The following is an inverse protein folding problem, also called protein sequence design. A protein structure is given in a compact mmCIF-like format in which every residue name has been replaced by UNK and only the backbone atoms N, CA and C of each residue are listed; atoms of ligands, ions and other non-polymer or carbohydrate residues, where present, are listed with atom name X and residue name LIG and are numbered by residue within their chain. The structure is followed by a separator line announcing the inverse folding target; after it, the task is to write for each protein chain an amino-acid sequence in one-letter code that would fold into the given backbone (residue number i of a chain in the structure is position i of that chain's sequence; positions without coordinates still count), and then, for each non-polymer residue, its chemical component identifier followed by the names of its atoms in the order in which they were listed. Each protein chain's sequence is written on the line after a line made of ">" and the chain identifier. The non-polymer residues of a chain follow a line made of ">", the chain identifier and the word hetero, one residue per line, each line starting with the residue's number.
data_IF_690777890417
#
_entry.id   IF_690777890417
#
_cell.length_a   1.000
_cell.length_b   1.000
_cell.length_c   1.000
_cell.angle_alpha   90.00
_cell.angle_beta   90.00
_cell.angle_gamma   90.00
#
_symmetry.space_group_name_H-M   'P 1'
#
loop_
_entity.id
_entity.type
_entity.pdbx_description
1 polymer ?
#
# COMPACT_ATOMS: atom_id res chain seq x y z
N UNK A 1 29.99 38.84 25.81
CA UNK A 1 30.13 38.59 24.58
C UNK A 1 29.46 39.08 24.01
N UNK A 2 29.34 40.11 23.31
CA UNK A 2 28.41 40.98 22.73
C UNK A 2 27.99 40.46 21.15
N UNK A 3 26.61 40.29 20.52
CA UNK A 3 26.51 39.87 19.76
C UNK A 3 25.79 41.26 18.99
N UNK A 4 26.56 41.86 18.06
CA UNK A 4 26.04 42.66 17.01
C UNK A 4 24.85 42.42 16.04
N UNK A 5 24.06 43.29 15.78
CA UNK A 5 23.45 43.01 15.39
C UNK A 5 23.41 44.31 13.80
N UNK A 6 23.48 43.21 12.88
CA UNK A 6 23.72 44.25 11.17
C UNK A 6 22.07 44.65 10.45
N UNK A 7 21.84 45.71 10.24
CA UNK A 7 21.03 46.10 9.88
C UNK A 7 21.18 46.41 8.23
N UNK A 8 20.75 45.54 7.28
CA UNK A 8 20.37 45.76 6.02
C UNK A 8 20.35 47.03 5.46
N UNK A 9 20.71 47.63 4.68
CA UNK A 9 20.86 48.62 4.14
C UNK A 9 19.63 48.82 2.43
N UNK A 10 17.82 48.76 2.95
CA UNK A 10 17.46 48.82 1.64
C UNK A 10 17.57 50.46 0.55
N UNK A 11 18.45 49.76 -0.15
CA UNK A 11 18.49 51.11 -1.10
C UNK A 11 16.96 51.13 -1.96
N UNK A 12 16.48 52.15 -1.70
CA UNK A 12 15.28 52.92 -2.58
C UNK A 12 15.82 53.08 -3.79
N UNK A 13 15.29 52.48 -4.88
CA UNK A 13 15.43 52.78 -5.72
C UNK A 13 14.71 53.70 -6.21
N UNK A 14 14.56 54.68 -7.50
CA UNK A 14 13.98 55.74 -7.97
C UNK A 14 13.19 55.76 -8.83
N UNK A 15 12.01 56.47 -8.05
CA UNK A 15 10.45 56.44 -8.64
C UNK A 15 10.54 56.07 -10.22
N UNK A 16 11.24 56.99 -10.92
CA UNK A 16 10.83 56.67 -11.94
C UNK A 16 11.18 55.44 -12.67
N UNK A 17 12.02 54.37 -12.10
CA UNK A 17 11.57 53.12 -13.07
C UNK A 17 10.20 51.86 -11.81
N UNK A 18 10.35 52.03 -10.84
CA UNK A 18 8.40 51.89 -10.84
C UNK A 18 7.67 51.39 -11.65
N UNK A 19 7.32 53.41 -12.03
CA UNK A 19 6.40 53.42 -13.42
C UNK A 19 7.07 52.40 -14.40
N UNK A 20 8.09 52.37 -14.81
CA UNK A 20 8.54 51.59 -16.39
C UNK A 20 8.11 50.11 -15.75
N UNK A 21 8.05 49.53 -14.83
CA UNK A 21 8.27 48.22 -14.19
C UNK A 21 6.45 48.20 -14.12
N UNK A 22 5.58 48.87 -13.28
CA UNK A 22 4.40 48.64 -13.63
C UNK A 22 3.36 48.34 -14.97
N UNK A 23 4.10 49.41 -15.43
CA UNK A 23 3.58 49.45 -17.21
C UNK A 23 3.93 48.08 -17.94
N UNK A 24 5.47 47.26 -17.60
CA UNK A 24 5.87 46.84 -18.54
C UNK A 24 4.98 44.98 -17.92
N UNK A 25 4.18 45.25 -16.43
CA UNK A 25 4.00 43.81 -16.01
C UNK A 25 2.41 44.31 -16.67
N UNK A 26 1.63 45.40 -16.71
CA UNK A 26 0.16 45.85 -16.99
C UNK A 26 0.10 45.17 -18.81
N UNK A 27 1.32 45.72 -19.48
CA UNK A 27 1.63 45.07 -20.99
C UNK A 27 1.69 43.64 -20.69
N UNK A 28 2.48 43.20 -19.98
CA UNK A 28 2.56 41.64 -20.27
C UNK A 28 0.66 40.77 -19.38
N UNK A 29 0.31 41.31 -18.66
CA UNK A 29 -0.66 40.68 -18.26
C UNK A 29 -2.14 41.15 -19.34
N UNK A 30 -1.84 41.93 -20.12
CA UNK A 30 -2.92 41.88 -21.54
C UNK A 30 -2.62 41.06 -22.36
N UNK A 31 -1.46 40.99 -22.96
CA UNK A 31 -0.61 40.34 -23.86
C UNK A 31 -1.00 38.97 -23.88
N UNK A 32 -1.62 38.55 -22.69
CA UNK A 32 -2.18 36.96 -21.85
C UNK A 32 -3.12 36.36 -22.62
N UNK A 33 -4.18 37.21 -23.12
CA UNK A 33 -5.52 37.01 -23.15
C UNK A 33 -6.09 36.48 -24.85
N UNK A 34 -5.54 36.40 -25.36
CA UNK A 34 -5.59 35.65 -26.77
C UNK A 34 -6.04 34.05 -26.50
N UNK A 35 -7.83 34.20 -26.06
CA UNK A 35 -8.19 32.71 -26.14
C UNK A 35 -8.04 32.27 -27.48
N UNK A 36 -7.28 31.55 -28.02
CA UNK A 36 -7.20 31.17 -29.34
C UNK A 36 -8.43 30.09 -28.92
N UNK A 37 -9.79 30.05 -29.70
CA UNK A 37 -10.67 29.28 -29.56
C UNK A 37 -10.07 27.73 -30.03
N UNK A 38 -9.24 27.12 -29.22
CA UNK A 38 -8.22 26.14 -29.97
C UNK A 38 -9.59 24.91 -30.40
N UNK A 39 -9.28 25.03 -31.54
CA UNK A 39 -10.61 23.87 -32.36
C UNK A 39 -10.52 22.82 -31.31
N UNK A 40 -11.76 22.31 -30.29
CA UNK A 40 -11.89 21.50 -29.79
C UNK A 40 -12.45 20.53 -30.26
N UNK A 41 -11.13 19.39 -30.70
CA UNK A 41 -11.15 18.33 -31.35
C UNK A 41 -12.08 17.42 -30.43
N UNK A 42 -13.22 17.27 -31.24
CA UNK A 42 -14.24 15.83 -30.83
C UNK A 42 -13.75 14.66 -30.83
N UNK A 43 -13.70 13.74 -29.43
CA UNK A 43 -13.12 12.58 -29.29
C UNK A 43 -13.88 11.59 -28.53
N UNK A 44 -14.41 10.38 -29.19
CA UNK A 44 -14.82 9.40 -28.86
C UNK A 44 -13.90 8.68 -28.01
N UNK A 45 -14.33 8.40 -26.64
CA UNK A 45 -14.17 7.24 -25.60
C UNK A 45 -15.07 6.16 -25.51
N UNK A 46 -14.53 5.12 -25.93
CA UNK A 46 -14.97 3.90 -25.52
C UNK A 46 -14.60 3.11 -24.17
N UNK A 47 -15.94 2.53 -23.85
CA UNK A 47 -15.54 1.93 -22.73
C UNK A 47 -14.91 0.11 -22.38
N UNK A 48 -14.06 -0.12 -21.83
CA UNK A 48 -14.01 -2.04 -21.41
C UNK A 48 -15.51 -2.50 -20.91
N UNK A 49 -16.03 -2.05 -19.98
CA UNK A 49 -17.13 -2.67 -19.28
C UNK A 49 -18.47 -2.76 -19.64
N UNK A 50 -18.91 -2.73 -21.34
CA UNK A 50 -19.66 -2.77 -21.94
C UNK A 50 -20.57 -1.67 -21.88
N UNK A 51 -20.01 -0.31 -20.93
CA UNK A 51 -20.63 1.13 -21.06
C UNK A 51 -20.80 1.87 -22.04
N UNK A 52 -20.61 1.35 -23.55
CA UNK A 52 -20.55 2.08 -24.50
C UNK A 52 -19.62 2.88 -24.68
N UNK A 53 -19.42 4.04 -25.49
CA UNK A 53 -18.98 5.04 -26.18
C UNK A 53 -18.97 6.29 -25.03
N UNK A 54 -18.86 7.48 -25.01
CA UNK A 54 -18.95 8.98 -24.87
C UNK A 54 -18.27 9.72 -25.66
N UNK A 55 -18.86 10.91 -26.46
CA UNK A 55 -18.59 11.97 -27.27
C UNK A 55 -17.88 13.31 -26.28
N UNK A 56 -17.33 13.74 -26.57
CA UNK A 56 -16.53 15.03 -25.76
C UNK A 56 -15.63 15.77 -25.69
N UNK A 57 -14.97 16.53 -25.47
CA UNK A 57 -13.85 17.22 -25.80
C UNK A 57 -12.74 16.75 -24.47
N UNK A 58 -11.40 16.44 -24.69
CA UNK A 58 -10.60 16.01 -23.94
C UNK A 58 -10.22 17.22 -23.22
N UNK A 59 -10.33 17.88 -22.21
CA UNK A 59 -9.75 18.70 -21.25
C UNK A 59 -8.87 18.64 -20.50
N UNK A 60 -8.21 17.52 -20.39
CA UNK A 60 -7.19 17.53 -19.25
C UNK A 60 -6.61 16.22 -19.45
N UNK A 61 -5.40 15.65 -19.59
CA UNK A 61 -4.90 13.89 -19.51
C UNK A 61 -3.87 13.96 -18.10
N UNK A 62 -4.31 13.12 -17.09
CA UNK A 62 -3.34 12.88 -16.25
C UNK A 62 -2.74 11.35 -16.11
N UNK A 63 -1.67 11.10 -15.23
CA UNK A 63 -1.38 9.64 -15.13
C UNK A 63 -2.15 8.78 -14.52
N UNK A 64 -3.45 9.01 -14.06
CA UNK A 64 -4.98 8.62 -13.48
C UNK A 64 -6.32 8.68 -14.51
N UNK A 65 -5.80 9.44 -15.48
CA UNK A 65 -7.33 9.49 -16.20
C UNK A 65 -6.95 10.37 -17.20
N UNK A 66 -8.44 10.19 -18.00
CA UNK A 66 -8.99 11.82 -18.52
C UNK A 66 -10.02 12.67 -18.05
N UNK A 67 -9.99 13.72 -17.85
CA UNK A 67 -10.90 14.87 -18.08
C UNK A 67 -11.92 15.10 -19.21
N UNK A 68 -13.05 14.41 -19.48
CA UNK A 68 -13.69 14.99 -21.02
C UNK A 68 -14.79 15.59 -20.58
N UNK A 69 -15.16 16.74 -21.54
CA UNK A 69 -16.21 17.48 -21.08
C UNK A 69 -17.19 16.88 -21.99
N UNK A 70 -18.51 16.63 -21.50
CA UNK A 70 -19.75 15.68 -22.30
C UNK A 70 -20.75 16.92 -22.52
N UNK A 71 -21.12 17.07 -23.91
CA UNK A 71 -21.86 17.73 -24.42
C UNK A 71 -23.47 17.49 -23.90
N UNK A 72 -24.18 18.04 -22.63
CA UNK A 72 -25.00 18.02 -22.46
C UNK A 72 -25.85 17.25 -23.12
N UNK A 73 -26.58 16.30 -23.02
CA UNK A 73 -27.64 15.55 -24.02
C UNK A 73 -29.28 15.55 -23.69
N UNK A 74 -29.80 16.85 -22.36
CA UNK A 74 -30.34 17.48 -22.42
C UNK A 74 -30.95 18.41 -23.01
N UNK A 75 -31.91 18.83 -23.84
CA UNK A 75 -32.33 20.11 -24.82
C UNK A 75 -32.74 20.92 -23.90
N UNK A 76 -33.20 20.57 -22.19
CA UNK A 76 -34.17 21.59 -21.56
C UNK A 76 -33.80 22.07 -20.51
N UNK A 77 -32.21 21.85 -20.27
CA UNK A 77 -31.48 23.02 -19.07
C UNK A 77 -30.32 23.42 -20.37
N UNK A 78 -30.36 24.19 -21.16
CA UNK A 78 -29.07 25.28 -22.19
C UNK A 78 -28.33 25.61 -21.11
N UNK A 79 -27.18 24.95 -21.40
CA UNK A 79 -25.25 25.49 -20.63
C UNK A 79 -24.67 24.71 -19.95
N UNK A 80 -25.74 23.55 -19.01
CA UNK A 80 -24.39 22.51 -18.44
C UNK A 80 -24.24 21.66 -18.75
N UNK A 81 -22.69 21.64 -19.50
CA UNK A 81 -21.62 21.20 -19.79
C UNK A 81 -20.96 20.24 -18.69
N UNK A 82 -20.91 19.10 -18.32
CA UNK A 82 -20.37 18.21 -17.51
C UNK A 82 -19.59 17.23 -17.73
N UNK A 83 -18.55 18.02 -16.64
CA UNK A 83 -16.83 17.47 -16.92
C UNK A 83 -16.69 16.29 -15.91
N UNK A 84 -16.54 14.82 -16.90
CA UNK A 84 -16.26 13.82 -16.14
C UNK A 84 -14.74 13.48 -16.30
N UNK A 85 -14.30 13.03 -15.23
CA UNK A 85 -13.04 11.67 -14.90
C UNK A 85 -13.30 10.79 -15.16
N UNK A 86 -12.07 9.97 -16.06
CA UNK A 86 -12.49 8.61 -16.36
C UNK A 86 -10.84 8.01 -16.47
N UNK A 87 -10.83 6.94 -15.59
CA UNK A 87 -9.78 6.18 -15.46
C UNK A 87 -9.13 5.18 -16.39
N UNK A 88 -7.97 5.52 -16.59
CA UNK A 88 -7.48 4.36 -17.81
C UNK A 88 -7.69 3.50 -17.97
N UNK A 89 -8.26 2.72 -16.86
CA UNK A 89 -8.20 1.66 -16.78
C UNK A 89 -10.20 0.65 -16.72
N UNK A 90 -10.71 2.26 -17.64
CA UNK A 90 -11.88 1.95 -18.12
C UNK A 90 -12.43 1.80 -19.41
N UNK A 91 -10.73 2.88 -20.11
CA UNK A 91 -11.21 3.47 -21.23
C UNK A 91 -10.32 2.25 -22.34
N UNK A 92 -11.26 1.97 -22.94
CA UNK A 92 -10.57 0.39 -24.12
C UNK A 92 -10.17 1.41 -25.11
N UNK A 93 -10.23 2.13 -25.55
CA UNK A 93 -9.83 3.65 -26.58
C UNK A 93 -10.19 4.80 -26.62
N UNK A 94 -9.51 5.59 -27.29
CA UNK A 94 -9.48 7.10 -27.43
C UNK A 94 -9.96 7.10 -29.20
N UNK A 95 -10.63 7.79 -30.04
CA UNK A 95 -10.79 8.15 -31.40
C UNK A 95 -10.90 9.58 -31.37
N UNK A 96 -10.46 10.22 -32.73
CA UNK A 96 -10.70 11.50 -33.00
C UNK A 96 -9.70 12.34 -32.38
N UNK A 97 -8.99 12.21 -31.91
CA UNK A 97 -7.92 13.09 -31.26
C UNK A 97 -6.50 12.07 -31.39
N UNK A 98 -5.40 13.11 -31.86
CA UNK A 98 -3.82 12.82 -32.62
C UNK A 98 -3.23 11.91 -31.19
N UNK A 99 -2.68 10.64 -31.22
CA UNK A 99 -2.52 9.71 -31.00
C UNK A 99 -1.03 9.93 -30.41
N UNK A 100 -1.08 10.10 -29.39
CA UNK A 100 0.22 10.93 -28.51
C UNK A 100 1.00 9.51 -28.16
N UNK A 101 2.32 8.93 -28.34
CA UNK A 101 2.72 8.17 -27.76
C UNK A 101 2.70 7.55 -25.79
N UNK A 102 2.53 8.52 -25.09
CA UNK A 102 2.58 8.69 -24.02
C UNK A 102 0.97 8.14 -23.48
N UNK A 103 -0.16 8.06 -24.32
CA UNK A 103 -1.72 7.73 -24.00
C UNK A 103 -1.32 6.01 -24.38
N UNK A 104 -0.78 6.02 -25.35
CA UNK A 104 -0.93 4.17 -25.92
C UNK A 104 -0.21 3.76 -24.81
N UNK A 105 0.85 4.02 -23.94
CA UNK A 105 1.36 3.58 -22.68
C UNK A 105 0.40 3.50 -21.94
N UNK A 106 -0.12 4.19 -21.35
CA UNK A 106 -1.06 4.77 -20.50
C UNK A 106 -2.23 3.71 -20.57
N UNK A 107 -2.99 3.23 -21.99
CA UNK A 107 -3.79 2.64 -22.61
C UNK A 107 -3.73 1.03 -22.02
N UNK A 108 -2.21 1.11 -21.89
CA UNK A 108 -1.82 -0.70 -21.95
C UNK A 108 -1.79 -0.79 -20.28
N UNK A 109 -0.81 -0.02 -19.82
CA UNK A 109 -1.30 0.05 -17.99
C UNK A 109 -2.35 -0.32 -17.55
N UNK A 110 -3.76 0.55 -18.49
CA UNK A 110 -4.96 0.36 -17.96
C UNK A 110 -5.91 -0.93 -18.17
N UNK A 111 -4.96 -1.02 -19.65
CA UNK A 111 -5.43 -2.89 -19.72
C UNK A 111 -4.97 -4.26 -18.76
N UNK A 112 -3.74 -3.42 -18.38
CA UNK A 112 -3.11 -4.44 -17.45
C UNK A 112 -3.87 -4.51 -16.18
N UNK A 113 -4.45 -3.30 -15.32
CA UNK A 113 -5.30 -3.07 -14.44
C UNK A 113 -6.66 -3.70 -14.68
N UNK A 114 -7.44 -3.63 -16.19
CA UNK A 114 -8.91 -4.30 -15.89
C UNK A 114 -8.31 -5.58 -16.10
N UNK A 115 -7.72 -6.40 -16.72
CA UNK A 115 -7.25 -7.63 -16.84
C UNK A 115 -7.44 -8.10 -15.74
N UNK A 116 -6.34 -7.96 -14.81
CA UNK A 116 -6.24 -7.79 -13.42
C UNK A 116 -7.38 -7.86 -12.46
N UNK A 117 -8.27 -7.07 -12.82
CA UNK A 117 -9.53 -6.87 -11.69
C UNK A 117 -10.28 -7.45 -12.25
N UNK A 118 -10.54 -8.08 -13.76
CA UNK A 118 -11.67 -8.92 -14.24
C UNK A 118 -11.18 -10.43 -13.85
N UNK A 119 -9.98 -10.91 -13.65
CA UNK A 119 -9.28 -12.34 -13.25
C UNK A 119 -9.31 -12.29 -11.79
N UNK A 120 -9.49 -11.52 -11.07
CA UNK A 120 -9.30 -11.71 -9.44
C UNK A 120 -11.06 -11.36 -8.96
N UNK A 121 -11.53 -10.82 -10.31
CA UNK A 121 -13.21 -11.02 -9.34
C UNK A 121 -13.71 -12.44 -10.23
N UNK A 122 -12.95 -13.06 -10.89
CA UNK A 122 -13.24 -14.76 -11.39
C UNK A 122 -12.81 -15.64 -10.62
N UNK A 123 -12.00 -15.29 -9.25
CA UNK A 123 -10.99 -16.05 -8.44
C UNK A 123 -9.90 -16.56 -9.32
N UNK A 124 -9.32 -16.01 -10.56
CA UNK A 124 -8.02 -16.27 -11.26
C UNK A 124 -6.61 -15.31 -10.19
N UNK A 125 -6.20 -15.77 -9.00
CA UNK A 125 -5.45 -15.12 -8.29
C UNK A 125 -4.27 -14.86 -9.20
N UNK A 126 -3.71 -15.96 -9.64
CA UNK A 126 -2.60 -16.31 -10.25
C UNK A 126 -2.30 -15.52 -11.50
N UNK A 127 -3.02 -15.45 -12.37
CA UNK A 127 -3.39 -14.26 -13.38
C UNK A 127 -3.23 -13.27 -13.40
N UNK A 128 -4.43 -12.65 -12.13
CA UNK A 128 -4.57 -11.24 -11.38
C UNK A 128 -3.43 -10.51 -11.23
N UNK A 129 -2.67 -11.60 -10.01
CA UNK A 129 -1.26 -10.55 -9.98
C UNK A 129 -0.50 -10.59 -11.04
N UNK A 130 -0.16 -11.82 -12.21
CA UNK A 130 0.74 -11.42 -13.12
C UNK A 130 0.25 -9.90 -13.88
N UNK A 131 -0.79 -9.46 -14.13
CA UNK A 131 -1.49 -8.98 -14.58
C UNK A 131 -1.25 -6.99 -13.26
N UNK A 132 -1.44 -7.27 -12.57
CA UNK A 132 -1.10 -5.84 -11.42
C UNK A 132 0.50 -5.80 -11.40
N UNK A 133 1.34 -6.95 -11.60
CA UNK A 133 3.04 -6.74 -11.99
C UNK A 133 2.99 -6.45 -12.90
N UNK A 134 2.51 -6.79 -13.97
CA UNK A 134 2.95 -5.82 -15.37
C UNK A 134 2.51 -4.07 -15.23
N UNK A 135 1.55 -3.87 -14.59
CA UNK A 135 0.91 -2.48 -14.42
C UNK A 135 1.81 -1.81 -13.82
N UNK A 136 2.11 -2.31 -12.20
CA UNK A 136 2.68 -1.77 -11.65
C UNK A 136 4.37 -1.15 -12.20
N UNK A 137 5.12 -2.36 -13.17
CA UNK A 137 6.36 -1.91 -13.81
C UNK A 137 5.94 -0.42 -14.68
N UNK A 138 4.57 -0.44 -15.13
CA UNK A 138 4.47 0.51 -16.17
C UNK A 138 4.00 1.76 -15.19
N UNK A 139 3.87 2.00 -14.17
CA UNK A 139 3.08 3.43 -13.75
C UNK A 139 4.59 3.58 -12.85
N UNK A 140 4.49 5.09 -12.99
CA UNK A 140 5.80 6.12 -12.78
C UNK A 140 5.30 6.24 -11.39
N UNK A 141 7.08 6.77 -10.31
CA UNK A 141 6.74 6.77 -9.05
C UNK A 141 6.04 7.82 -8.79
N UNK A 142 4.67 8.09 -8.56
CA UNK A 142 3.77 9.24 -8.16
C UNK A 142 3.34 8.78 -7.25
N UNK A 143 2.07 9.33 -6.47
CA UNK A 143 0.87 9.30 -5.66
C UNK A 143 -0.18 8.88 -6.35
N UNK A 144 -0.03 8.31 -7.48
CA UNK A 144 -1.59 8.45 -8.00
C UNK A 144 -2.48 6.91 -7.94
N UNK A 145 -3.67 7.40 -8.57
CA UNK A 145 -4.87 5.79 -8.20
C UNK A 145 -4.75 4.84 -8.96
N UNK A 146 -3.57 5.21 -10.17
CA UNK A 146 -3.19 3.72 -11.15
C UNK A 146 -1.71 2.68 -9.82
N UNK A 147 -1.23 3.47 -9.51
CA UNK A 147 -0.23 2.61 -8.54
C UNK A 147 -0.77 2.22 -7.34
N UNK A 148 -1.76 3.13 -6.85
CA UNK A 148 -3.00 2.40 -5.64
C UNK A 148 -3.55 1.21 -6.04
N UNK A 149 -4.45 1.32 -7.34
CA UNK A 149 -4.94 -0.18 -7.73
C UNK A 149 -4.09 -1.29 -8.13
N UNK A 150 -2.79 -0.59 -8.56
CA UNK A 150 -1.71 -1.55 -8.85
C UNK A 150 -1.70 -2.81 -7.53
N UNK A 151 -0.85 -1.88 -6.31
CA UNK A 151 -0.65 -2.26 -5.14
C UNK A 151 -2.01 -3.48 -4.40
N UNK A 152 -3.12 -2.56 -4.68
CA UNK A 152 -4.04 -3.04 -3.91
C UNK A 152 -4.36 -4.87 -4.76
N UNK A 153 -4.36 -4.60 -6.18
CA UNK A 153 -4.19 -5.62 -6.56
C UNK A 153 -3.25 -7.17 -6.41
N UNK A 154 -1.95 -6.43 -6.20
CA UNK A 154 -0.78 -7.27 -5.51
C UNK A 154 -1.16 -7.80 -4.62
N UNK A 155 -1.60 -6.77 -3.67
CA UNK A 155 -2.05 -7.26 -2.51
C UNK A 155 -2.74 -8.27 -1.94
N UNK A 156 -3.75 -8.01 -2.87
CA UNK A 156 -4.75 -9.29 -2.30
C UNK A 156 -4.68 -10.86 -3.19
N UNK A 157 -3.72 -10.62 -4.07
CA UNK A 157 -2.81 -11.82 -5.17
C UNK A 157 -2.11 -12.56 -3.73
N UNK A 158 -1.87 -11.94 -2.59
CA UNK A 158 -0.96 -12.34 -1.81
C UNK A 158 -0.78 -14.12 -2.02
N UNK A 159 -2.17 -14.77 -1.37
CA UNK A 159 -2.18 -15.67 -0.90
C UNK A 159 -1.65 -16.67 -2.29
N UNK A 160 -1.68 -16.56 -3.23
CA UNK A 160 -0.93 -17.42 -4.24
C UNK A 160 0.53 -17.10 -4.91
N UNK A 161 1.39 -16.10 -4.08
CA UNK A 161 2.45 -15.95 -4.09
C UNK A 161 3.50 -15.92 -2.82
N UNK A 162 3.79 -17.65 -2.31
CA UNK A 162 4.07 -17.79 -1.34
C UNK A 162 5.52 -17.56 -1.22
N UNK A 163 6.36 -17.57 -2.57
CA UNK A 163 7.42 -16.96 -2.72
C UNK A 163 7.87 -15.88 -3.55
N UNK A 164 6.98 -15.08 -2.99
CA UNK A 164 6.99 -13.68 -3.35
C UNK A 164 6.29 -12.52 -2.63
N UNK A 165 6.11 -13.66 -1.38
CA UNK A 165 5.87 -12.75 -0.10
C UNK A 165 6.21 -11.34 0.21
N UNK A 166 7.69 -10.93 0.16
CA UNK A 166 8.14 -9.83 0.06
C UNK A 166 7.20 -8.73 -0.56
N UNK A 167 7.28 -8.89 -1.82
CA UNK A 167 6.56 -8.30 -2.69
C UNK A 167 5.19 -7.86 -2.56
N UNK A 168 4.63 -9.13 -1.92
CA UNK A 168 3.33 -8.93 -1.53
C UNK A 168 2.68 -7.60 -0.61
N UNK A 169 4.44 -7.50 0.26
CA UNK A 169 4.18 -7.21 1.50
C UNK A 169 4.58 -5.72 1.35
N UNK A 170 5.44 -4.90 0.04
CA UNK A 170 6.24 -4.13 -0.15
C UNK A 170 4.71 -3.13 -0.71
N UNK A 171 3.78 -4.03 -1.88
CA UNK A 171 3.09 -3.45 -2.07
C UNK A 171 2.08 -3.15 -1.15
N UNK A 172 1.21 -4.25 -0.24
CA UNK A 172 1.04 -3.93 1.13
C UNK A 172 1.02 -2.26 1.98
N UNK A 173 2.59 -2.43 2.02
CA UNK A 173 2.62 -1.17 2.64
C UNK A 173 3.07 0.03 1.98
N UNK A 174 3.07 0.05 0.56
CA UNK A 174 2.68 1.06 -0.62
C UNK A 174 1.26 1.41 -0.25
N UNK A 175 0.53 0.43 -0.29
CA UNK A 175 -1.14 0.72 -0.26
C UNK A 175 -1.76 1.80 0.69
N UNK A 176 -1.23 1.32 1.70
CA UNK A 176 -1.40 1.80 3.19
C UNK A 176 -0.85 3.28 3.28
N UNK A 177 -0.09 3.77 2.66
CA UNK A 177 0.55 5.45 2.97
C UNK A 177 0.11 5.75 1.53
N UNK A 178 -0.35 5.30 0.07
CA UNK A 178 -1.17 5.71 -0.54
C UNK A 178 -2.21 6.25 -0.27
N UNK A 179 -3.26 5.28 -0.02
CA UNK A 179 -4.49 5.62 0.81
C UNK A 179 -4.72 6.77 1.69
N UNK A 180 -3.14 6.76 2.60
CA UNK A 180 -3.56 7.82 3.82
C UNK A 180 -3.28 9.37 3.15
N UNK A 181 -2.42 9.34 1.78
CA UNK A 181 -2.52 10.41 0.72
C UNK A 181 -3.10 10.73 0.13
N UNK A 182 -3.88 10.00 -0.26
CA UNK A 182 -5.00 10.05 -1.81
C UNK A 182 -6.36 10.37 -1.24
N UNK A 183 -6.41 9.47 0.37
CA UNK A 183 -7.73 9.75 1.02
C UNK A 183 -9.14 9.20 0.64
N UNK A 184 -8.98 7.50 0.17
CA UNK A 184 -9.50 6.61 -0.43
C UNK A 184 -9.95 5.61 0.66
N UNK A 185 -10.93 5.43 1.54
CA UNK A 185 -11.27 4.97 2.55
C UNK A 185 -11.48 3.18 2.10
N UNK A 186 -11.88 3.13 0.45
CA UNK A 186 -12.49 1.60 0.17
C UNK A 186 -11.57 1.54 -0.50
N UNK A 187 -11.49 -0.04 -0.87
CA UNK A 187 -11.25 -0.86 -1.89
C UNK A 187 -11.89 -0.48 -3.37
N UNK A 188 -11.17 -0.24 -4.68
CA UNK A 188 -11.35 0.14 -5.77
C UNK A 188 -11.71 -1.11 -6.43
N UNK A 189 -10.98 -2.22 -6.05
CA UNK A 189 -11.48 -3.85 -6.47
C UNK A 189 -12.78 -3.76 -5.59
N UNK A 190 -14.22 -4.14 -6.31
CA UNK A 190 -14.89 -4.37 -5.33
C UNK A 190 -15.59 -5.86 -4.70
N UNK A 191 -14.00 -6.50 -4.58
CA UNK A 191 -13.68 -7.66 -3.39
C UNK A 191 -13.73 -6.46 -1.97
N UNK A 192 -13.40 -7.95 -1.40
CA UNK A 192 -13.37 -7.79 0.37
C UNK A 192 -11.79 -6.51 0.35
N UNK A 193 -11.79 -5.32 1.64
CA UNK A 193 -10.95 -4.97 1.23
C UNK A 193 -9.69 -5.80 2.19
N UNK A 194 -8.76 -5.26 1.02
CA UNK A 194 -7.52 -5.89 1.69
C UNK A 194 -7.09 -5.41 2.99
N UNK A 195 -7.16 -4.06 3.14
CA UNK A 195 -6.82 -2.99 4.27
C UNK A 195 -7.55 -3.55 5.81
N UNK A 196 -7.58 -4.10 6.73
CA UNK A 196 -8.27 -3.59 8.42
C UNK A 196 -7.92 -2.28 8.46
N UNK A 197 -9.42 -1.58 8.22
CA UNK A 197 -9.89 -0.76 8.38
C UNK A 197 -9.13 0.68 9.72
N UNK A 198 -9.16 -0.55 10.88
CA UNK A 198 -8.21 0.13 12.30
C UNK A 198 -7.08 0.03 12.21
N UNK A 199 -5.94 -1.09 11.61
CA UNK A 199 -4.84 -1.01 11.91
C UNK A 199 -3.88 -0.44 10.62
N UNK A 200 -4.60 -0.03 9.33
CA UNK A 200 -3.95 0.22 7.86
C UNK A 200 -3.42 -0.57 7.16
N UNK A 201 -3.36 -2.25 7.85
CA UNK A 201 -2.56 -3.33 7.68
C UNK A 201 -3.18 -4.20 6.82
N UNK A 202 -2.06 -4.84 5.80
CA UNK A 202 -3.02 -6.38 5.14
C UNK A 202 -3.86 -7.63 5.86
N UNK A 203 -4.26 -7.96 5.80
CA UNK A 203 -4.81 -9.04 6.95
C UNK A 203 -3.89 -10.34 6.27
N UNK A 204 -4.32 -10.46 4.92
CA UNK A 204 -3.14 -11.74 4.28
C UNK A 204 -1.65 -11.45 4.00
N UNK A 205 -1.13 -10.60 4.18
CA UNK A 205 0.20 -10.14 4.51
C UNK A 205 0.92 -9.28 5.62
N UNK A 206 1.02 -10.64 6.50
CA UNK A 206 1.86 -10.27 7.19
C UNK A 206 3.65 -10.09 7.39
N UNK A 207 3.90 -9.32 8.22
CA UNK A 207 5.66 -9.23 8.23
C UNK A 207 6.19 -10.46 9.24
N UNK A 208 5.96 -11.61 8.63
CA UNK A 208 6.29 -13.04 9.17
C UNK A 208 6.96 -14.11 8.14
N UNK A 209 7.80 -14.52 8.69
CA UNK A 209 8.77 -15.19 8.54
C UNK A 209 8.75 -17.15 8.87
N UNK A 210 8.54 -17.86 7.78
CA UNK A 210 8.49 -19.41 8.62
C UNK A 210 10.05 -20.27 8.95
N UNK A 211 10.54 -19.75 7.57
CA UNK A 211 12.30 -20.29 7.53
C UNK A 211 12.85 -18.53 7.30
N UNK A 212 14.61 -18.99 8.13
CA UNK A 212 15.66 -17.94 7.99
C UNK A 212 16.02 -17.54 6.74
N UNK A 213 15.77 -18.14 5.43
CA UNK A 213 16.27 -17.78 4.38
C UNK A 213 15.45 -17.34 3.34
N UNK A 214 14.07 -17.10 3.44
CA UNK A 214 12.94 -16.45 3.08
C UNK A 214 13.19 -15.07 3.47
N UNK A 215 13.16 -15.04 5.03
CA UNK A 215 12.91 -13.86 5.89
C UNK A 215 14.73 -13.39 5.45
N UNK A 216 15.92 -13.61 5.22
CA UNK A 216 17.49 -13.46 4.52
C UNK A 216 16.61 -12.58 3.18
N UNK A 217 16.34 -13.26 2.36
CA UNK A 217 15.58 -12.80 1.33
C UNK A 217 14.77 -11.58 1.23
N UNK A 218 13.66 -11.51 1.84
CA UNK A 218 12.99 -10.69 2.17
C UNK A 218 13.61 -9.00 2.91
N UNK A 219 14.77 -9.32 4.06
CA UNK A 219 15.19 -8.34 4.16
C UNK A 219 15.89 -8.12 3.26
N UNK A 220 16.75 -8.19 2.45
CA UNK A 220 17.61 -7.76 1.41
C UNK A 220 16.79 -7.34 0.62
N UNK A 221 15.24 -7.50 0.13
CA UNK A 221 14.58 -6.96 -0.98
C UNK A 221 13.83 -5.49 -0.57
N UNK A 222 13.07 -5.70 0.79
CA UNK A 222 12.83 -4.83 1.67
C UNK A 222 13.89 -3.67 1.84
N UNK A 223 15.18 -3.83 1.89
CA UNK A 223 16.43 -2.73 1.97
C UNK A 223 15.96 -2.11 0.55
N UNK A 224 16.30 -2.88 -0.30
CA UNK A 224 16.19 -1.91 -1.68
C UNK A 224 14.93 -1.44 -1.93
N UNK A 225 14.08 -1.74 -1.02
CA UNK A 225 12.43 -1.04 -1.44
C UNK A 225 13.27 0.50 -0.44
N UNK A 226 13.48 0.42 0.89
CA UNK A 226 13.34 1.29 1.35
C UNK A 226 14.75 2.36 0.88
N UNK A 227 15.64 2.21 0.07
CA UNK A 227 16.42 2.90 -0.48
C UNK A 227 15.65 3.55 -1.92
N UNK A 228 14.82 2.65 -2.46
CA UNK A 228 13.77 3.60 -4.02
C UNK A 228 13.09 4.14 -3.12
N UNK A 229 12.17 4.04 -2.28
CA UNK A 229 11.46 4.91 -1.30
C UNK A 229 12.56 6.59 -0.66
N UNK A 230 13.30 6.15 -0.23
CA UNK A 230 14.67 7.60 -0.41
C UNK A 230 14.99 8.48 -1.56
N UNK A 231 14.92 7.74 -2.54
CA UNK A 231 15.81 7.92 -3.84
C UNK A 231 14.17 8.76 -4.31
N UNK A 232 12.87 8.46 -3.69
CA UNK A 232 11.45 8.76 -4.26
C UNK A 232 11.27 10.51 -3.79
N UNK A 233 11.75 10.43 -2.32
CA UNK A 233 11.72 11.54 -1.20
C UNK A 233 10.34 11.07 -0.70
N UNK A 234 10.22 9.67 -0.50
CA UNK A 234 8.77 9.16 0.27
C UNK A 234 9.43 8.92 1.62
N UNK A 235 9.69 9.82 2.63
CA UNK A 235 10.20 9.32 4.03
C UNK A 235 9.43 8.47 4.71
N UNK A 236 8.48 8.57 4.30
CA UNK A 236 7.41 7.77 5.29
C UNK A 236 7.31 6.60 4.91
N UNK A 237 7.45 6.16 3.38
CA UNK A 237 7.52 4.77 3.08
C UNK A 237 8.90 4.08 3.50
N UNK A 238 9.94 4.58 3.03
CA UNK A 238 11.10 4.18 3.54
C UNK A 238 11.45 3.63 4.92
N UNK A 239 11.14 4.55 5.85
CA UNK A 239 11.25 4.17 7.20
C UNK A 239 10.08 3.47 7.54
N UNK A 240 9.12 2.83 6.71
CA UNK A 240 7.79 1.50 7.06
C UNK A 240 8.70 0.46 6.45
N UNK A 241 8.80 0.76 5.37
CA UNK A 241 10.32 -0.57 4.41
C UNK A 241 11.43 -1.34 5.25
N UNK A 242 12.50 0.01 6.12
CA UNK A 242 13.01 -0.53 7.08
C UNK A 242 12.28 -0.91 8.12
N UNK A 243 11.73 -0.33 8.83
CA UNK A 243 11.31 -1.35 10.22
C UNK A 243 10.99 -2.58 9.56
N UNK A 244 10.17 -2.97 8.59
CA UNK A 244 9.63 -4.19 8.24
C UNK A 244 11.14 -5.04 7.81
N UNK A 245 12.15 -4.60 7.39
CA UNK A 245 13.70 -5.63 6.86
C UNK A 245 14.09 -5.71 8.29
N UNK A 246 14.13 -4.67 9.13
CA UNK A 246 14.25 -5.29 10.66
C UNK A 246 13.59 -6.31 11.04
N UNK A 247 12.42 -5.97 10.99
CA UNK A 247 11.66 -7.46 11.21
C UNK A 247 12.35 -8.79 10.54
N UNK A 248 12.47 -8.80 9.23
CA UNK A 248 12.55 -9.66 8.66
C UNK A 248 14.31 -10.17 8.87
N UNK A 249 14.96 -9.42 8.92
CA UNK A 249 16.54 -9.29 9.56
C UNK A 249 16.39 -10.65 10.85
N UNK A 250 15.64 -9.82 12.50
CA UNK A 250 15.67 -10.79 13.14
C UNK A 250 15.11 -12.09 13.03
N UNK A 251 13.91 -11.99 12.26
CA UNK A 251 13.65 -14.01 11.78
C UNK A 251 14.62 -14.22 10.91
N UNK A 252 15.60 -13.82 10.25
CA UNK A 252 16.70 -14.55 9.72
C UNK A 252 17.82 -14.51 10.60
N UNK A 253 17.66 -14.10 11.92
CA UNK A 253 18.82 -14.71 12.86
C UNK A 253 20.22 -13.64 12.45
N UNK A 254 19.75 -12.44 11.73
CA UNK A 254 21.19 -11.48 11.53
C UNK A 254 21.10 -10.62 12.41
N UNK A 255 22.27 -9.73 12.83
CA UNK A 255 22.31 -8.95 13.92
C UNK A 255 21.48 -7.84 13.00
N UNK A 256 20.55 -7.26 14.53
CA UNK A 256 20.03 -6.14 14.44
C UNK A 256 20.53 -4.90 14.55
N UNK A 257 20.55 -4.24 13.45
CA UNK A 257 21.06 -2.44 14.01
C UNK A 257 20.78 -2.02 15.42
N UNK A 258 21.32 -1.33 16.54
CA UNK A 258 20.62 -1.59 17.59
C UNK A 258 19.49 -0.10 16.93
N UNK A 259 18.29 -0.38 18.04
CA UNK A 259 17.40 0.64 18.14
C UNK A 259 18.02 1.86 17.66
N UNK A 260 17.77 2.48 16.78
CA UNK A 260 17.86 3.82 15.64
C UNK A 260 17.32 5.19 16.89
N UNK A 261 17.71 5.65 18.00
CA UNK A 261 17.21 6.68 18.56
C UNK A 261 16.20 7.05 17.90
N UNK A 262 14.99 7.19 18.67
CA UNK A 262 13.90 7.42 17.99
C UNK A 262 14.05 8.93 17.20
N UNK A 263 14.25 9.12 16.19
CA UNK A 263 14.29 10.59 15.49
C UNK A 263 13.04 10.76 15.77
N UNK A 264 12.73 11.44 16.88
CA UNK A 264 11.32 12.01 17.15
C UNK A 264 11.41 13.06 16.07
N UNK A 265 10.44 12.44 15.60
CA UNK A 265 9.87 12.90 14.06
C UNK A 265 9.40 14.75 14.09
N UNK A 266 10.12 15.78 13.58
CA UNK A 266 10.27 16.85 13.52
C UNK A 266 9.19 16.40 12.21
N UNK A 267 7.18 16.36 12.56
CA UNK A 267 6.70 16.53 11.89
C UNK A 267 6.24 16.74 10.87
N UNK A 268 7.16 17.40 9.85
CA UNK A 268 6.98 18.13 8.76
C UNK A 268 5.88 18.12 7.87
N UNK A 269 4.67 18.85 8.24
CA UNK A 269 3.50 18.56 7.31
C UNK A 269 3.62 18.31 5.91
N UNK A 270 3.07 17.44 5.30
CA UNK A 270 3.57 16.98 3.83
C UNK A 270 2.80 18.14 2.82
N UNK A 271 3.67 19.02 2.16
CA UNK A 271 2.92 20.06 1.04
C UNK A 271 2.33 19.49 0.14
N UNK A 272 1.36 20.46 -0.21
CA UNK A 272 -0.24 20.63 -0.72
C UNK A 272 -0.07 19.62 -1.95
N UNK A 273 -0.45 18.68 -2.08
CA UNK A 273 -1.18 18.03 -3.29
C UNK A 273 -1.77 19.29 -4.72
N UNK A 274 -1.72 18.74 -5.53
CA UNK A 274 -2.22 19.44 -6.38
C UNK A 274 -3.83 19.32 -6.12
N UNK A 275 -4.19 20.15 -6.36
CA UNK A 275 -5.68 20.33 -6.60
C UNK A 275 -6.79 20.21 -7.54
N UNK A 276 -6.97 18.65 -7.06
CA UNK A 276 -7.86 17.29 -8.11
C UNK A 276 -8.82 17.60 -6.98
N UNK A 277 -10.01 17.96 -7.32
CA UNK A 277 -11.74 17.63 -7.35
C UNK A 277 -11.69 15.96 -6.63
N UNK A 278 -10.19 16.23 -5.46
CA UNK A 278 -10.79 14.89 -5.03
C UNK A 278 -11.94 14.55 -3.97
N UNK A 279 -12.85 13.84 -3.47
CA UNK A 279 -13.34 13.36 -2.36
C UNK A 279 -12.40 13.64 -1.35
N UNK A 280 -12.75 14.23 -0.47
CA UNK A 280 -12.52 14.72 1.31
C UNK A 280 -11.67 13.83 2.09
N UNK A 281 -10.45 13.89 2.52
CA UNK A 281 -9.99 12.80 2.40
C UNK A 281 -10.46 12.40 4.09
N UNK A 282 -10.89 11.52 4.30
CA UNK A 282 -11.45 10.82 5.67
C UNK A 282 -10.26 10.48 7.26
N UNK A 283 -10.75 11.05 7.79
CA UNK A 283 -9.95 11.20 9.04
C UNK A 283 -9.64 10.01 9.88
N UNK A 284 -10.47 8.34 9.30
CA UNK A 284 -9.94 7.50 9.24
C UNK A 284 -8.79 6.22 8.60
N UNK A 285 -8.71 7.35 7.43
CA UNK A 285 -7.61 6.33 6.50
C UNK A 285 -6.65 6.89 7.12
N UNK A 286 -5.95 8.10 7.38
CA UNK A 286 -5.09 8.70 7.87
C UNK A 286 -4.89 7.94 9.21
N UNK A 287 -5.89 7.71 10.10
CA UNK A 287 -5.27 7.58 11.20
C UNK A 287 -5.00 6.05 11.25
N UNK A 288 -5.44 5.14 10.55
CA UNK A 288 -5.19 3.58 10.47
C UNK A 288 -4.04 3.56 9.47
N UNK A 289 -3.05 4.29 8.37
CA UNK A 289 -2.59 4.15 7.84
C UNK A 289 -0.94 5.15 9.26
N UNK A 290 -1.39 5.50 10.07
CA UNK A 290 -0.30 6.10 11.07
C UNK A 290 -0.47 4.86 12.15
N UNK A 291 -1.58 4.20 12.09
CA UNK A 291 -1.35 3.28 13.38
C UNK A 291 -0.67 2.25 13.08
N UNK A 292 -0.77 1.65 11.43
CA UNK A 292 -0.12 0.54 11.14
C UNK A 292 1.22 1.14 11.16
N UNK A 293 2.02 1.97 10.68
CA UNK A 293 3.39 2.89 11.21
C UNK A 293 3.66 2.52 11.94
N UNK A 294 2.83 3.07 13.59
CA UNK A 294 3.32 2.91 14.68
C UNK A 294 3.56 1.34 15.27
N UNK A 295 3.03 0.59 14.84
CA UNK A 295 2.91 -0.69 15.42
C UNK A 295 3.95 -1.49 14.65
N UNK A 296 4.26 -1.39 13.47
CA UNK A 296 5.64 -1.70 12.65
C UNK A 296 6.74 -1.04 13.16
N UNK A 297 6.64 0.13 13.62
CA UNK A 297 7.64 0.50 14.47
C UNK A 297 8.04 -0.15 15.77
N UNK A 298 7.04 -0.20 16.75
CA UNK A 298 6.95 -1.06 17.90
C UNK A 298 7.45 -2.30 17.79
N UNK A 299 7.02 -3.04 16.50
CA UNK A 299 7.37 -4.89 16.11
C UNK A 299 9.10 -4.18 16.16
N UNK A 300 9.76 -3.47 15.55
CA UNK A 300 10.98 -3.68 14.43
C UNK A 300 11.63 -3.24 15.97
N UNK A 301 11.70 -2.45 16.66
CA UNK A 301 11.59 -2.47 18.35
C UNK A 301 11.44 -3.54 19.24
N UNK A 302 10.68 -4.65 19.33
CA UNK A 302 10.18 -5.60 20.29
C UNK A 302 11.02 -6.72 19.33
N UNK A 303 11.59 -6.44 18.68
CA UNK A 303 12.71 -7.89 17.71
C UNK A 303 14.14 -6.97 17.73
N UNK A 304 14.24 -5.97 18.38
CA UNK A 304 15.84 -5.49 18.39
C UNK A 304 16.69 -6.68 19.17
N UNK A 305 17.94 -6.18 18.51
CA UNK A 305 18.87 -6.96 19.67
C UNK A 305 19.47 -6.40 21.17
N UNK A 306 18.95 -4.85 21.22
CA UNK A 306 18.38 -3.86 22.50
C UNK A 306 17.32 -4.20 23.72
N UNK A 307 18.00 -4.97 24.61
CA UNK A 307 17.04 -5.72 25.61
C UNK A 307 15.92 -4.52 26.31
N UNK A 308 16.44 -3.15 26.46
CA UNK A 308 15.35 -1.95 26.71
C UNK A 308 14.90 -1.88 25.69
N UNK A 309 15.04 -1.59 24.35
CA UNK A 309 13.97 -1.08 23.21
C UNK A 309 13.11 -1.84 23.53
N UNK A 310 13.26 -3.66 23.32
CA UNK A 310 12.15 -4.62 23.23
C UNK A 310 11.78 -4.75 24.95
N UNK A 311 12.07 -4.17 26.08
CA UNK A 311 11.18 -4.10 27.38
C UNK A 311 10.15 -3.02 27.02
N UNK A 312 10.88 -1.48 25.81
CA UNK A 312 9.73 -0.87 26.13
C UNK A 312 8.81 -1.04 25.43
N UNK A 313 8.76 -1.29 24.41
CA UNK A 313 8.08 -1.82 23.17
C UNK A 313 6.93 -2.82 23.58
N UNK A 314 7.18 -3.75 24.49
CA UNK A 314 6.63 -4.99 25.13
C UNK A 314 5.49 -3.91 26.08
N UNK A 315 5.61 -3.22 26.65
CA UNK A 315 4.83 -2.27 27.76
C UNK A 315 3.87 -1.84 26.19
N UNK A 316 3.97 -0.84 25.49
CA UNK A 316 3.33 -0.38 24.30
C UNK A 316 2.59 -1.19 23.74
N UNK A 317 3.00 -2.44 23.00
CA UNK A 317 2.24 -3.90 22.55
C UNK A 317 1.14 -3.86 23.44
N UNK A 318 1.34 -4.54 24.52
CA UNK A 318 0.49 -5.06 25.27
C UNK A 318 -0.57 -3.82 26.01
N UNK A 319 -0.28 -2.53 26.01
CA UNK A 319 -1.78 -1.67 26.25
C UNK A 319 -2.12 -1.81 24.70
N UNK A 320 -1.69 -1.98 23.46
CA UNK A 320 -2.39 -1.90 22.19
C UNK A 320 -3.22 -3.56 22.01
N UNK A 321 -2.34 -4.48 22.53
CA UNK A 321 -3.68 -5.50 22.54
C UNK A 321 -4.41 -5.67 23.71
N UNK A 322 -4.82 -4.86 24.53
CA UNK A 322 -5.98 -4.33 25.21
C UNK A 322 -6.86 -3.24 24.36
N UNK A 323 -6.21 -2.33 24.47
CA UNK A 323 -7.25 -1.33 23.62
C UNK A 323 -7.28 -1.13 22.33
N UNK A 324 -6.64 -1.90 21.54
CA UNK A 324 -7.48 -2.56 19.68
C UNK A 324 -8.65 -3.58 19.30
N UNK A 325 -9.35 -3.47 18.94
CA UNK A 325 -9.54 -4.65 18.55
C UNK A 325 -9.09 -5.26 16.77
N UNK A 326 -9.71 -6.36 16.24
CA UNK A 326 -9.67 -6.73 15.23
C UNK A 326 -8.13 -7.23 14.85
N UNK A 327 -7.79 -6.57 13.76
CA UNK A 327 -6.49 -8.07 13.58
C UNK A 327 -5.46 -6.93 14.39
N UNK A 328 -4.99 -6.04 14.23
CA UNK A 328 -4.23 -5.42 14.88
C UNK A 328 -3.76 -5.54 16.48
N UNK A 329 -5.09 -5.97 16.77
CA UNK A 329 -4.73 -6.79 18.24
C UNK A 329 -4.12 -7.92 17.73
N UNK A 330 -4.51 -8.85 17.05
CA UNK A 330 -3.79 -10.42 17.02
C UNK A 330 -2.16 -10.10 16.85
N UNK A 331 -1.80 -8.81 16.00
CA UNK A 331 -0.84 -8.59 15.27
C UNK A 331 0.37 -8.31 16.40
N UNK A 332 -0.61 -7.65 17.47
CA UNK A 332 0.88 -7.33 18.72
C UNK A 332 1.04 -8.01 19.60
N UNK A 333 -0.19 -9.07 19.72
CA UNK A 333 -0.16 -10.63 20.35
C UNK A 333 0.97 -11.05 20.04
N UNK A 334 1.11 -11.54 18.86
CA UNK A 334 2.73 -11.92 17.73
C UNK A 334 3.71 -11.35 18.13
N UNK A 335 3.41 -10.05 17.90
CA UNK A 335 4.86 -9.39 18.20
C UNK A 335 4.83 -9.17 19.97
N UNK A 336 5.01 -8.95 20.72
CA UNK A 336 4.42 -9.07 22.16
C UNK A 336 5.14 -10.58 22.11
N UNK A 337 4.78 -11.53 21.83
CA UNK A 337 5.22 -13.01 22.37
C UNK A 337 6.90 -12.97 21.08
N UNK A 338 6.67 -12.59 20.20
CA UNK A 338 8.04 -12.71 19.65
C UNK A 338 9.53 -11.97 20.33
N UNK A 339 8.85 -10.96 21.19
CA UNK A 339 9.55 -10.55 21.97
C UNK A 339 9.97 -10.84 23.02
N UNK A 340 9.17 -11.58 24.04
CA UNK A 340 9.34 -12.35 24.61
C UNK A 340 10.22 -13.39 24.30
N UNK A 341 10.24 -14.43 23.70
CA UNK A 341 10.70 -15.59 23.20
C UNK A 341 12.29 -14.95 22.64
N UNK A 342 13.11 -13.67 23.27
CA UNK A 342 14.15 -13.57 22.67
C UNK A 342 14.54 -13.16 23.69
N UNK A 343 14.13 -13.19 24.87
CA UNK A 343 14.64 -13.53 26.19
C UNK A 343 15.34 -14.42 26.52
N UNK A 344 16.43 -14.14 27.10
CA UNK A 344 17.27 -15.32 27.90
C UNK A 344 16.82 -16.44 28.73
N UNK A 345 16.01 -15.39 29.67
CA UNK A 345 15.16 -16.28 31.08
C UNK A 345 14.21 -17.41 30.30
N UNK A 346 14.07 -18.52 30.65
CA UNK A 346 13.17 -19.25 30.09
C UNK A 346 11.95 -19.11 30.51
N UNK A 347 11.52 -18.61 30.95
CA UNK A 347 10.15 -18.27 31.60
C UNK A 347 9.55 -17.47 30.79
N UNK A 348 9.85 -15.82 30.80
CA UNK A 348 9.66 -14.97 29.84
C UNK A 348 9.88 -16.15 28.22
N UNK A 349 10.65 -16.89 27.92
CA UNK A 349 10.56 -17.50 26.51
C UNK A 349 9.10 -18.40 26.80
N UNK A 350 8.77 -18.93 27.58
CA UNK A 350 7.42 -19.96 28.23
C UNK A 350 6.46 -18.68 27.67
N UNK A 351 6.34 -17.80 28.74
CA UNK A 351 5.09 -16.92 28.23
C UNK A 351 5.49 -16.51 26.76
N UNK A 352 6.15 -15.94 26.18
CA UNK A 352 6.34 -15.40 25.01
C UNK A 352 5.84 -16.81 23.84
N UNK A 353 5.91 -17.79 23.69
CA UNK A 353 5.39 -19.02 23.47
C UNK A 353 3.79 -19.22 23.75
N UNK A 354 3.23 -18.85 25.30
CA UNK A 354 1.98 -19.02 25.33
C UNK A 354 1.18 -18.08 24.67
N UNK A 355 2.19 -17.07 24.51
CA UNK A 355 1.21 -15.38 23.83
C UNK A 355 0.90 -16.07 22.17
N UNK A 356 2.43 -16.62 21.99
CA UNK A 356 2.14 -16.74 20.19
C UNK A 356 1.22 -18.17 20.13
N UNK A 357 0.92 -18.85 21.11
CA UNK A 357 0.10 -19.76 20.59
C UNK A 357 -1.63 -19.68 20.90
N UNK A 358 -1.99 -18.77 21.21
CA UNK A 358 -3.03 -17.98 21.96
C UNK A 358 -3.35 -17.61 19.89
N UNK A 359 -3.03 -17.81 19.12
CA UNK A 359 -3.08 -17.30 17.46
C UNK A 359 -3.58 -18.29 16.47
N UNK A 360 -3.00 -19.63 16.63
CA UNK A 360 -3.56 -20.23 16.27
C UNK A 360 -4.69 -21.47 16.94
N UNK A 361 -4.63 -20.82 18.37
CA UNK A 361 -5.64 -21.57 19.18
C UNK A 361 -7.28 -20.75 18.57
N UNK A 362 -7.10 -19.08 18.36
CA UNK A 362 -8.17 -18.69 18.56
C UNK A 362 -8.36 -17.77 17.00
N UNK A 363 -7.53 -17.84 16.47
CA UNK A 363 -7.58 -16.98 14.83
C UNK A 363 -7.06 -18.01 13.82
N UNK A 364 -6.69 -19.11 14.04
CA UNK A 364 -5.91 -19.93 13.00
C UNK A 364 -6.62 -20.30 11.58
N UNK A 365 -7.89 -20.06 11.50
CA UNK A 365 -8.51 -20.18 10.24
C UNK A 365 -8.54 -18.96 9.43
N UNK A 366 -8.72 -17.76 10.10
CA UNK A 366 -8.86 -16.78 9.96
C UNK A 366 -7.83 -15.95 9.46
N UNK A 367 -6.33 -16.33 10.03
CA UNK A 367 -4.84 -15.80 10.07
C UNK A 367 -4.24 -17.24 9.97
N UNK A 368 -4.21 -18.28 8.64
CA UNK A 368 -3.44 -19.09 8.89
C UNK A 368 -1.61 -19.01 8.60
N UNK A 369 -1.65 -17.96 8.07
CA UNK A 369 -0.27 -17.97 7.84
C UNK A 369 0.30 -17.40 9.01
N UNK A 370 -0.09 -16.75 9.69
CA UNK A 370 0.09 -15.62 11.05
C UNK A 370 0.46 -17.35 12.19
N UNK A 371 -1.00 -17.65 12.37
CA UNK A 371 -0.94 -18.99 12.94
C UNK A 371 0.27 -20.03 12.76
N UNK A 372 0.34 -20.37 11.34
CA UNK A 372 1.80 -21.45 11.35
C UNK A 372 2.94 -20.58 11.28
N UNK A 373 3.21 -19.44 11.45
CA UNK A 373 4.19 -18.40 12.42
C UNK A 373 4.11 -18.46 13.10
N UNK A 374 3.65 -18.73 13.90
CA UNK A 374 3.26 -18.42 15.82
C UNK A 374 3.77 -19.86 15.88
N UNK A 375 3.48 -20.70 15.59
CA UNK A 375 3.53 -22.46 15.79
C UNK A 375 5.13 -22.60 15.38
N UNK A 376 5.63 -21.99 14.03
CA UNK A 376 6.76 -22.23 13.71
C UNK A 376 7.90 -21.84 14.68
N UNK A 377 7.57 -20.07 15.49
CA UNK A 377 8.73 -19.60 16.09
C UNK A 377 8.82 -19.54 17.31
N UNK A 378 7.34 -20.56 17.85
CA UNK A 378 6.67 -21.58 19.32
C UNK A 378 8.17 -22.49 19.52
N UNK A 379 7.87 -23.29 18.10
CA UNK A 379 8.82 -24.49 18.46
C UNK A 379 10.31 -24.39 18.35
N UNK A 380 10.86 -23.49 17.56
CA UNK A 380 12.27 -22.74 17.37
C UNK A 380 12.34 -22.42 19.02
N UNK A 381 12.24 -21.64 19.62
CA UNK A 381 12.11 -21.15 20.99
C UNK A 381 12.02 -22.15 21.88
N UNK A 382 11.18 -23.23 21.84
CA UNK A 382 11.00 -24.21 22.93
C UNK A 382 12.67 -24.93 22.50
N UNK A 383 12.74 -25.20 21.40
CA UNK A 383 14.26 -25.69 21.09
C UNK A 383 15.45 -25.46 21.85
N UNK A 384 14.99 -24.18 21.56
CA UNK A 384 16.56 -23.20 22.13
C UNK A 384 16.69 -23.42 23.70
N UNK A 385 15.60 -23.38 24.16
CA UNK A 385 15.26 -23.81 26.34
C UNK A 385 15.68 -25.63 26.58
N UNK A 386 16.17 -26.14 25.53
CA UNK A 386 16.13 -27.47 25.71
C UNK A 386 14.62 -28.23 25.81
N UNK A 387 13.18 -27.55 25.41
CA UNK A 387 12.47 -28.58 25.82
C UNK A 387 12.05 -29.22 24.24
N UNK A 388 12.65 -30.21 24.08
CA UNK A 388 12.84 -30.90 22.33
C UNK A 388 11.07 -31.43 22.05
N UNK A 389 10.92 -31.72 23.49
CA UNK A 389 9.34 -32.76 23.31
C UNK A 389 8.07 -31.92 22.56
N UNK A 390 8.41 -30.55 23.06
CA UNK A 390 7.38 -29.76 22.77
C UNK A 390 7.41 -29.10 21.64
N UNK A 391 9.09 -28.70 21.51
CA UNK A 391 8.90 -27.98 19.49
C UNK A 391 9.05 -29.17 18.91
N UNK A 392 9.20 -30.70 18.94
CA UNK A 392 8.50 -31.36 18.09
C UNK A 392 7.40 -31.55 18.20
N UNK A 393 6.32 -31.58 18.75
CA UNK A 393 4.60 -31.57 18.74
C UNK A 393 4.35 -30.42 17.54
N UNK A 394 5.13 -29.09 18.40
CA UNK A 394 4.65 -27.66 17.46
C UNK A 394 5.20 -28.02 15.73
N UNK A 395 6.23 -28.42 15.59
CA UNK A 395 6.72 -29.13 14.27
C UNK A 395 5.98 -29.81 13.05
N UNK A 396 4.93 -30.78 13.78
CA UNK A 396 4.22 -31.80 13.74
C UNK A 396 3.29 -30.90 12.96
N UNK A 397 2.34 -29.93 14.29
CA UNK A 397 1.23 -29.08 14.12
C UNK A 397 2.08 -27.94 12.70
N UNK A 398 2.86 -27.73 12.80
CA UNK A 398 3.32 -26.93 11.42
C UNK A 398 2.99 -27.52 10.37
N UNK A 399 3.53 -28.19 10.22
CA UNK A 399 3.30 -29.04 8.59
C UNK A 399 2.15 -29.49 8.70
N UNK A 400 1.12 -29.78 9.76
CA UNK A 400 -0.20 -30.12 9.19
C UNK A 400 -1.18 -28.77 8.76
N UNK A 401 -0.65 -27.98 9.48
CA UNK A 401 -0.95 -26.23 8.87
C UNK A 401 -0.19 -26.12 7.25
N UNK A 402 0.52 -26.62 6.99
CA UNK A 402 1.35 -26.40 5.33
C UNK A 402 0.30 -27.20 4.58
N UNK A 403 0.00 -28.11 4.94
CA UNK A 403 -0.59 -29.24 4.08
C UNK A 403 -2.11 -28.73 3.60
N UNK A 404 -2.72 -28.36 4.88
CA UNK A 404 -4.03 -27.83 4.46
C UNK A 404 -4.42 -27.02 4.26
N UNK A 405 -3.42 -25.75 4.07
CA UNK A 405 -3.20 -24.61 3.16
C UNK A 405 -2.74 -25.01 1.96
N UNK A 406 -1.86 -25.90 1.60
CA UNK A 406 -0.94 -25.98 0.27
C UNK A 406 -2.32 -26.86 -0.65
N UNK A 407 -3.40 -27.81 -0.35
CA UNK A 407 -4.30 -28.41 -1.22
C UNK A 407 -5.36 -27.76 -1.32
N UNK A 408 -5.45 -26.53 -0.73
CA UNK A 408 -6.61 -25.95 -0.89
C UNK A 408 -6.23 -25.22 -2.26
N UNK A 409 -5.39 -24.35 -1.74
CA UNK A 409 -5.38 -23.53 -3.44
C UNK A 409 -5.49 -24.91 -4.78
N UNK A 410 -5.24 -25.63 -4.82
CA UNK A 410 -5.61 -26.31 -5.86
C UNK A 410 -7.30 -27.05 -6.33
N UNK A 411 -7.66 -27.59 -5.10
CA UNK A 411 -8.63 -28.01 -5.19
C UNK A 411 -9.85 -26.86 -5.69
N UNK A 412 -10.04 -25.82 -5.13
CA UNK A 412 -11.49 -24.82 -5.38
C UNK A 412 -10.80 -24.04 -6.25
N UNK A 413 -10.28 -24.18 -7.38
CA UNK A 413 -10.06 -23.30 -8.69
C UNK A 413 -10.84 -24.73 -9.95
N UNK A 414 -11.40 -25.72 -9.27
CA UNK A 414 -11.71 -26.75 -10.07
C UNK A 414 -13.22 -26.66 -9.89
N UNK A 415 -13.88 -26.80 -8.87
CA UNK A 415 -15.10 -27.00 -8.91
C UNK A 415 -16.12 -25.59 -8.55
N UNK A 416 -15.61 -24.22 -8.31
CA UNK A 416 -16.19 -23.15 -9.02
C UNK A 416 -16.69 -23.03 -10.54
N UNK A 417 -15.38 -23.38 -10.98
CA UNK A 417 -15.69 -23.56 -12.51
C UNK A 417 -16.89 -24.10 -13.05
N UNK A 418 -17.21 -25.34 -12.60
CA UNK A 418 -18.08 -26.43 -12.91
C UNK A 418 -19.68 -26.14 -12.66
N UNK A 419 -19.62 -24.96 -11.34
CA UNK A 419 -20.84 -24.68 -10.92
C UNK A 419 -21.54 -23.44 -12.02
N UNK A 420 -20.58 -22.79 -12.29
CA UNK A 420 -20.91 -21.37 -13.33
C UNK A 420 -21.36 -21.81 -14.65
N UNK A 421 -20.65 -22.61 -15.10
CA UNK A 421 -20.93 -23.33 -16.54
C UNK A 421 -22.06 -24.06 -16.72
N UNK A 422 -22.66 -24.57 -16.02
CA UNK A 422 -23.85 -25.32 -15.93
C UNK A 422 -25.04 -23.99 -15.54
N UNK A 423 -24.98 -22.93 -15.17
CA UNK A 423 -25.61 -21.62 -15.49
C UNK A 423 -26.07 -21.04 -16.77
N UNK A 424 -24.71 -21.19 -17.90
CA UNK A 424 -24.43 -20.68 -18.48
C UNK A 424 -25.14 -21.49 -20.01
N UNK A 425 -25.34 -22.52 -19.97
CA UNK A 425 -26.02 -23.57 -21.35
C UNK A 425 -27.77 -23.51 -20.52
N UNK A 426 -28.36 -22.98 -19.55
CA UNK A 426 -29.48 -22.86 -19.51
C UNK A 426 -30.75 -21.64 -20.21
N UNK A 427 -30.06 -21.24 -21.03
CA UNK A 427 -30.58 -19.86 -21.55
C UNK A 427 -30.34 -19.82 -23.42
#
# INVERSE_FOLDING_TARGET
>A
MNLIVNQSKMSMLPLAHWRKCIFALIAATCAGSFSVAAEQNLCTVNFRDGGGYKEGSVLKESADGIEIQIAGATLDTAGASSTQFIRWDQIRSISGDSAEPIRSRRLEIGESLWRGRTRLTRGDLRGARECFLVAAKGIEPSASLLRMMASEGIAQTASVARDEWAQSLEAALKLSVLRGRIGVPKSWIDAIDPIDHDGGLILSVAPVWIDGDSAKSAQGFLVAAADRARSENDVALAQIESDVARIAAADAGLPQPPAGKSRETQSASPDSMPSGSWPPVSNSAKSAAKNGAKFLSLWADAVSSDAGARKKSRVTLAQMIRSEEGMLRVWAMYAEGRSLVMENDPDEVRNGVGKMLMIPAAYGIEMPRLAEAAVAQSAIALARIQDVESAAILRRIQSEYQTQFSEGSEKDNGKQNETQIDKQKGD
#
